data_IF_873499623392
#
_entry.id   IF_873499623392
#
_cell.length_a   1.000
_cell.length_b   1.000
_cell.length_c   1.000
_cell.angle_alpha   90.00
_cell.angle_beta   90.00
_cell.angle_gamma   90.00
#
_symmetry.space_group_name_H-M   'P 1'
#
loop_
_entity.id
_entity.type
_entity.pdbx_description
1 polymer ?
#
# COMPACT_ATOMS: atom_id res chain seq x y z
N UNK A 1 -21.46 -0.74 6.58
CA UNK A 1 -20.76 -0.54 5.42
C UNK A 1 -19.62 0.20 5.55
N UNK A 2 -18.68 -0.79 4.74
CA UNK A 2 -17.47 0.59 4.86
C UNK A 2 -17.27 1.51 3.47
N UNK A 3 -16.48 2.32 2.97
CA UNK A 3 -16.63 3.14 1.86
C UNK A 3 -15.24 4.11 1.72
N UNK A 4 -14.45 4.04 0.84
CA UNK A 4 -13.20 3.72 0.74
C UNK A 4 -13.24 4.58 -0.62
N UNK A 5 -12.37 5.84 -0.85
CA UNK A 5 -12.04 6.72 -2.00
C UNK A 5 -10.87 6.39 -2.85
N UNK A 6 -10.71 6.65 -4.06
CA UNK A 6 -9.37 6.53 -4.72
C UNK A 6 -8.86 8.43 -4.83
N UNK A 7 -7.66 8.60 -4.50
CA UNK A 7 -7.28 9.95 -4.45
C UNK A 7 -7.11 10.11 -6.11
N UNK A 8 -6.65 11.73 -6.35
CA UNK A 8 -6.88 12.16 -7.71
C UNK A 8 -5.73 11.67 -8.30
N UNK A 9 -5.32 11.41 -9.15
CA UNK A 9 -4.05 11.72 -10.33
C UNK A 9 -3.49 12.83 -10.55
N UNK A 10 -2.46 13.45 -10.25
CA UNK A 10 -1.88 14.80 -10.52
C UNK A 10 -2.19 15.37 -12.18
N UNK A 11 -3.13 16.34 -12.07
CA UNK A 11 -3.74 16.96 -13.40
C UNK A 11 -2.92 17.67 -13.85
N UNK A 12 -2.95 17.54 -15.21
CA UNK A 12 -2.20 18.21 -16.49
C UNK A 12 -1.77 19.66 -16.50
N UNK A 13 -0.85 20.03 -15.77
CA UNK A 13 -0.45 21.44 -15.88
C UNK A 13 -0.36 22.27 -13.93
N UNK A 14 -0.77 20.71 -13.23
CA UNK A 14 -0.74 21.08 -11.91
C UNK A 14 1.01 21.38 -11.54
N UNK A 15 1.40 21.71 -10.86
CA UNK A 15 2.26 22.04 -10.32
C UNK A 15 2.63 20.70 -9.14
N UNK A 16 3.62 19.73 -8.49
CA UNK A 16 3.69 18.77 -7.89
C UNK A 16 3.87 19.36 -6.80
N UNK A 17 4.16 20.79 -5.90
CA UNK A 17 3.61 20.85 -5.03
C UNK A 17 2.49 21.36 -4.28
N UNK A 18 1.35 21.97 -5.39
CA UNK A 18 0.25 21.64 -5.05
C UNK A 18 -0.39 20.25 -4.78
N UNK A 19 -0.38 19.38 -6.07
CA UNK A 19 -0.78 18.11 -5.88
C UNK A 19 -0.08 17.07 -4.23
N UNK A 20 0.82 17.95 -4.22
CA UNK A 20 1.22 17.00 -3.19
C UNK A 20 0.27 17.09 -1.74
N UNK A 21 0.35 18.80 -1.44
CA UNK A 21 -0.62 19.45 -0.70
C UNK A 21 -1.83 19.02 -0.72
N UNK A 22 -2.62 18.71 -2.05
CA UNK A 22 -4.03 18.02 -1.83
C UNK A 22 -4.13 17.34 -1.56
N UNK A 23 -3.14 15.97 -1.98
CA UNK A 23 -3.48 14.56 -1.71
C UNK A 23 -3.26 14.70 0.00
N UNK A 24 -2.53 15.24 0.50
CA UNK A 24 -2.33 15.21 2.17
C UNK A 24 -4.06 16.08 2.72
N UNK A 25 -4.45 17.29 2.06
CA UNK A 25 -5.54 17.63 2.42
C UNK A 25 -6.70 16.85 2.49
N UNK A 26 -6.87 15.86 0.96
CA UNK A 26 -8.29 15.29 0.63
C UNK A 26 -8.22 13.99 1.76
N UNK A 27 -6.76 13.21 1.88
CA UNK A 27 -6.79 12.35 2.64
C UNK A 27 -7.69 13.26 4.46
N UNK A 28 -7.68 13.89 4.76
CA UNK A 28 -7.57 15.10 6.43
C UNK A 28 -9.21 14.90 5.95
N UNK A 29 -9.71 15.46 4.79
CA UNK A 29 -11.49 15.62 4.39
C UNK A 29 -11.92 14.09 4.18
N UNK A 30 -11.17 13.31 3.39
CA UNK A 30 -12.12 11.95 3.75
C UNK A 30 -11.95 11.49 4.70
N UNK A 31 -11.30 11.37 5.82
CA UNK A 31 -11.13 11.20 7.41
C UNK A 31 -12.21 12.02 8.30
N UNK A 32 -12.31 13.43 8.00
CA UNK A 32 -13.50 13.92 8.85
C UNK A 32 -14.80 14.01 8.07
N UNK A 33 -14.82 13.33 6.90
CA UNK A 33 -15.94 12.54 6.03
C UNK A 33 -16.64 11.85 6.63
N UNK A 34 -15.97 10.94 7.10
CA UNK A 34 -16.40 9.38 7.38
C UNK A 34 -16.18 8.53 6.38
N UNK A 35 -14.95 9.09 5.60
CA UNK A 35 -14.49 7.35 4.29
C UNK A 35 -13.42 6.37 5.71
N UNK A 36 -13.69 4.96 5.88
CA UNK A 36 -12.63 4.36 6.16
C UNK A 36 -11.24 4.07 5.75
N UNK A 37 -11.23 4.54 4.38
CA UNK A 37 -9.83 4.44 3.55
C UNK A 37 -9.61 5.56 2.43
N UNK A 38 -8.85 5.52 2.40
CA UNK A 38 -8.46 6.42 0.67
C UNK A 38 -6.87 5.17 0.13
N UNK A 39 -6.92 5.15 -1.51
CA UNK A 39 -6.46 4.64 -2.08
C UNK A 39 -5.66 5.02 -2.92
N UNK A 40 -4.07 5.11 -3.36
CA UNK A 40 -3.28 5.84 -4.32
C UNK A 40 -3.00 4.92 -5.14
N UNK A 41 -3.19 4.98 -6.37
CA UNK A 41 -2.44 4.18 -7.61
C UNK A 41 -1.10 4.23 -7.74
N UNK A 42 -0.11 3.23 -8.49
CA UNK A 42 0.90 3.45 -8.90
C UNK A 42 0.89 3.82 -10.25
N UNK A 43 1.58 4.73 -11.41
CA UNK A 43 1.91 4.84 -12.25
C UNK A 43 3.36 5.56 -12.21
N UNK A 44 4.01 5.14 -13.67
CA UNK A 44 5.62 5.62 -13.82
C UNK A 44 5.46 5.49 -15.47
N UNK A 45 6.42 6.66 -15.45
CA UNK A 45 6.31 7.34 -16.98
C UNK A 45 5.09 7.92 -17.59
N UNK A 46 4.34 8.24 -16.61
CA UNK A 46 3.10 8.89 -17.14
C UNK A 46 3.59 10.66 -17.39
N UNK A 47 3.13 10.99 -18.22
CA UNK A 47 2.92 12.30 -19.32
C UNK A 47 2.29 13.15 -18.56
N UNK A 48 1.55 13.16 -17.95
CA UNK A 48 0.38 13.78 -17.66
C UNK A 48 -0.12 13.69 -15.47
N UNK A 49 1.36 13.15 -14.80
CA UNK A 49 1.43 13.18 -13.66
C UNK A 49 1.65 12.16 -12.51
N UNK A 50 2.23 12.80 -11.43
CA UNK A 50 3.07 12.41 -10.79
C UNK A 50 2.48 11.24 -9.61
N UNK A 51 2.50 10.03 -9.48
CA UNK A 51 2.40 8.99 -8.71
C UNK A 51 2.62 7.67 -8.71
N UNK A 52 4.34 8.65 -8.76
CA UNK A 52 5.07 7.32 -8.84
C UNK A 52 5.82 6.42 -7.79
N UNK A 53 4.98 7.23 -6.00
CA UNK A 53 5.58 6.23 -5.61
C UNK A 53 4.55 6.42 -4.26
N UNK A 54 3.88 5.21 -3.84
CA UNK A 54 2.22 5.41 -3.27
C UNK A 54 2.65 5.09 -2.01
N UNK A 55 3.67 4.43 -1.50
CA UNK A 55 4.25 4.00 -0.21
C UNK A 55 4.78 5.27 0.60
N UNK A 56 5.76 5.91 -0.24
CA UNK A 56 6.52 7.35 0.65
C UNK A 56 5.23 8.52 0.45
N UNK A 57 4.73 8.37 -0.31
CA UNK A 57 3.35 9.52 -0.22
C UNK A 57 2.10 9.37 1.05
N UNK A 58 1.77 7.59 1.01
CA UNK A 58 1.55 6.54 1.82
C UNK A 58 2.28 7.35 3.31
N UNK A 59 3.30 6.92 3.85
CA UNK A 59 3.48 7.55 4.68
C UNK A 59 3.17 8.62 5.92
N UNK A 60 3.18 9.95 4.51
CA UNK A 60 2.99 11.21 4.95
C UNK A 60 1.32 11.62 5.43
N UNK A 61 0.56 10.83 4.63
CA UNK A 61 -0.64 10.28 4.35
C UNK A 61 -1.62 9.72 6.16
N UNK A 62 -0.61 9.22 6.09
CA UNK A 62 -1.04 7.90 7.59
C UNK A 62 -0.54 8.95 8.46
N UNK A 63 0.35 9.67 8.77
CA UNK A 63 1.03 10.52 9.41
C UNK A 63 -0.12 11.82 9.73
N UNK A 64 -0.75 12.44 8.77
CA UNK A 64 -1.76 13.20 8.58
C UNK A 64 -3.03 13.18 9.06
N UNK A 65 -3.40 11.87 9.24
CA UNK A 65 -4.33 11.33 10.08
C UNK A 65 -4.57 10.53 10.43
N UNK A 66 -5.80 10.17 11.68
CA UNK A 66 -5.62 9.47 13.20
C UNK A 66 -6.31 8.22 12.72
N UNK A 67 -7.64 7.70 12.28
CA UNK A 67 -8.42 6.90 12.13
C UNK A 67 -8.43 5.87 10.27
N UNK A 68 -8.18 7.14 9.54
CA UNK A 68 -8.14 6.71 8.27
C UNK A 68 -7.23 5.47 7.98
N UNK A 69 -7.82 4.26 7.35
CA UNK A 69 -6.65 3.49 6.41
C UNK A 69 -6.12 4.15 5.04
N UNK A 70 -4.99 4.19 5.08
CA UNK A 70 -4.53 4.23 3.31
C UNK A 70 -3.81 2.79 3.06
N UNK A 71 -4.64 3.00 1.43
CA UNK A 71 -3.84 1.69 0.56
C UNK A 71 -3.30 2.25 -0.45
N UNK A 72 -2.30 1.35 -1.02
CA UNK A 72 -1.86 1.18 -2.79
C UNK A 72 -2.82 0.73 -3.21
N UNK A 73 -3.47 1.42 -3.78
CA UNK A 73 -5.18 1.10 -4.52
C UNK A 73 -4.24 -0.38 -5.67
N UNK A 74 -2.73 -0.04 -6.46
CA UNK A 74 -2.40 -1.60 -7.18
C UNK A 74 -0.94 -0.92 -6.69
N UNK A 75 -0.34 -1.64 -6.09
CA UNK A 75 1.11 -1.73 -6.51
C UNK A 75 1.57 -2.67 -7.32
N UNK A 76 2.33 -2.19 -8.68
CA UNK A 76 2.68 -2.95 -10.07
C UNK A 76 4.09 -4.05 -9.50
N UNK A 77 3.63 -4.56 -8.46
CA UNK A 77 4.73 -5.88 -7.83
C UNK A 77 5.88 -6.31 -8.72
N UNK A 78 6.12 -6.54 -9.71
CA UNK A 78 6.93 -6.86 -10.44
C UNK A 78 7.76 -5.91 -11.17
N UNK A 79 7.95 -4.81 -10.73
CA UNK A 79 8.84 -3.69 -10.68
C UNK A 79 9.09 -3.62 -9.32
N UNK A 80 9.21 -4.07 -8.53
CA UNK A 80 9.56 -4.11 -7.26
C UNK A 80 10.30 -5.36 -6.84
N UNK A 81 11.23 -5.64 -6.01
CA UNK A 81 11.69 -6.48 -5.28
C UNK A 81 10.92 -6.74 -4.18
N UNK A 82 10.64 -8.15 -4.24
CA UNK A 82 9.51 -8.58 -3.04
C UNK A 82 10.15 -8.14 -1.84
N UNK A 83 11.27 -8.32 -1.18
CA UNK A 83 11.59 -7.96 0.14
C UNK A 83 11.71 -6.40 0.11
N UNK A 84 11.61 -5.90 -0.55
CA UNK A 84 11.39 -3.90 -0.72
C UNK A 84 10.14 -4.01 -0.27
N UNK A 85 9.45 -4.68 -0.99
CA UNK A 85 7.90 -4.35 -0.85
C UNK A 85 7.62 -4.79 0.56
N UNK A 86 8.18 -6.05 0.72
CA UNK A 86 7.91 -6.43 2.41
C UNK A 86 8.27 -5.41 3.64
N UNK A 87 9.74 -4.82 3.09
CA UNK A 87 9.85 -3.81 4.33
C UNK A 87 8.92 -2.60 4.37
N UNK A 88 8.96 -1.64 2.97
CA UNK A 88 8.20 -0.88 2.95
C UNK A 88 7.00 -1.30 3.71
N UNK A 89 5.80 -2.05 3.54
CA UNK A 89 4.70 -2.26 3.95
C UNK A 89 4.81 -2.22 5.58
N UNK A 90 6.05 -3.32 5.92
CA UNK A 90 6.21 -3.50 7.63
C UNK A 90 6.18 -1.81 8.09
N UNK A 91 7.05 -1.19 7.73
CA UNK A 91 7.29 0.00 8.02
C UNK A 91 6.30 1.29 7.93
N UNK A 92 5.34 1.03 6.68
CA UNK A 92 3.64 1.51 6.88
C UNK A 92 3.07 0.90 8.06
N UNK A 93 2.97 -0.21 8.52
CA UNK A 93 2.36 -0.75 9.15
C UNK A 93 2.11 -0.38 10.18
N UNK A 94 3.30 -0.70 10.69
CA UNK A 94 4.32 -0.32 12.40
C UNK A 94 3.72 1.07 12.54
N UNK A 95 4.49 2.23 11.18
CA UNK A 95 3.91 4.00 11.34
C UNK A 95 2.55 4.08 11.41
N UNK A 96 2.18 3.28 11.16
CA UNK A 96 0.37 3.64 11.39
C UNK A 96 -0.60 2.75 12.46
N UNK A 97 0.33 2.58 13.12
CA UNK A 97 -0.55 0.89 13.64
C UNK A 97 -1.92 0.38 13.11
N UNK A 98 -1.43 -0.49 11.95
CA UNK A 98 -2.08 -0.94 11.50
C UNK A 98 -2.97 -0.82 9.99
N UNK A 99 -2.93 0.65 9.90
CA UNK A 99 -4.31 1.65 9.03
C UNK A 99 -3.35 1.50 7.69
N UNK A 100 -2.25 0.24 7.52
CA UNK A 100 -1.62 0.73 6.22
C UNK A 100 -2.30 -0.62 5.26
N UNK A 101 -2.87 -0.57 4.27
CA UNK A 101 -3.27 -1.45 3.18
C UNK A 101 -2.37 -1.89 2.11
N UNK A 102 -2.09 -3.11 1.82
CA UNK A 102 -0.99 -3.38 0.81
C UNK A 102 -1.70 -3.89 -0.78
N UNK A 103 -2.36 -3.27 -1.30
CA UNK A 103 -2.97 -3.57 -2.41
C UNK A 103 -2.02 -3.59 -3.47
N UNK A 104 -1.61 -5.27 -3.73
CA UNK A 104 -1.11 -5.30 -5.18
C UNK A 104 -1.27 -5.36 -6.27
N UNK A 105 -0.89 -5.39 -7.42
CA UNK A 105 -1.12 -6.22 -8.82
C UNK A 105 -0.07 -6.56 -9.74
N UNK A 106 0.23 -7.18 -10.98
CA UNK A 106 0.75 -7.58 -11.78
C UNK A 106 1.21 -6.51 -12.54
N UNK A 107 0.67 -5.26 -12.68
CA UNK A 107 0.95 -4.23 -13.88
C UNK A 107 0.43 -4.45 -15.22
N UNK A 108 0.67 -3.60 -15.82
CA UNK A 108 0.16 -3.49 -17.20
C UNK A 108 0.94 -2.88 -18.82
N UNK A 109 1.48 -1.79 -17.81
CA UNK A 109 2.16 -0.92 -18.52
C UNK A 109 3.58 -1.48 -19.07
N UNK A 110 3.59 -1.75 -20.55
CA UNK A 110 5.05 -2.22 -21.29
C UNK A 110 6.10 -1.20 -21.07
N UNK A 111 5.76 -0.08 -21.57
CA UNK A 111 6.91 0.90 -21.20
C UNK A 111 7.50 0.92 -19.62
N UNK A 112 6.61 0.73 -18.57
CA UNK A 112 7.49 0.66 -17.51
C UNK A 112 8.11 -0.30 -17.08
N UNK A 113 7.36 -2.02 -17.33
CA UNK A 113 8.55 -2.91 -17.32
C UNK A 113 9.99 -2.93 -18.30
N UNK A 114 10.10 -2.26 -19.04
CA UNK A 114 11.36 -1.96 -20.16
C UNK A 114 11.71 -0.67 -19.07
N UNK A 115 11.29 -0.08 -18.92
CA UNK A 115 12.50 1.11 -17.82
C UNK A 115 13.03 0.35 -16.45
N UNK A 116 12.00 -0.63 -16.01
CA UNK A 116 12.39 -1.38 -15.21
C UNK A 116 13.39 -2.55 -15.47
N UNK A 117 13.61 -2.87 -16.76
CA UNK A 117 14.36 -3.68 -17.53
C UNK A 117 13.48 -5.44 -17.02
N UNK A 118 12.24 -5.26 -16.49
CA UNK A 118 11.44 -6.82 -16.29
C UNK A 118 11.24 -7.24 -17.82
N UNK A 119 11.18 -8.27 -17.93
CA UNK A 119 10.15 -9.08 -18.64
C UNK A 119 8.42 -8.59 -18.52
N UNK A 120 8.18 -8.25 -19.76
CA UNK A 120 6.44 -8.29 -19.05
C UNK A 120 5.65 -9.35 -19.37
N UNK A 121 6.25 -10.20 -20.16
CA UNK A 121 5.56 -11.74 -20.72
C UNK A 121 5.73 -12.77 -19.43
N UNK A 122 6.39 -12.24 -18.36
CA UNK A 122 6.61 -13.18 -17.07
C UNK A 122 6.14 -12.74 -15.86
N UNK A 123 5.27 -11.02 -16.44
CA UNK A 123 4.68 -10.31 -15.00
C UNK A 123 3.78 -11.37 -13.59
N UNK A 124 2.76 -12.00 -14.50
CA UNK A 124 1.81 -13.08 -13.89
C UNK A 124 2.72 -14.00 -12.84
N UNK A 125 3.36 -14.58 -13.44
CA UNK A 125 4.43 -15.71 -13.01
C UNK A 125 5.39 -15.03 -11.93
N UNK A 126 5.98 -14.09 -12.26
CA UNK A 126 6.06 -13.03 -11.40
C UNK A 126 5.52 -12.58 -9.80
N UNK A 127 4.68 -12.02 -10.62
CA UNK A 127 3.40 -11.60 -9.57
C UNK A 127 3.08 -12.63 -8.24
N UNK A 128 2.69 -13.77 -9.14
CA UNK A 128 2.33 -15.10 -7.94
C UNK A 128 3.40 -15.59 -6.84
N UNK A 129 4.91 -15.31 -7.65
CA UNK A 129 6.21 -15.78 -6.96
C UNK A 129 6.22 -14.92 -5.78
N UNK A 130 5.92 -13.72 -6.26
CA UNK A 130 5.94 -12.41 -5.30
C UNK A 130 5.22 -12.46 -4.06
N UNK A 131 3.83 -12.76 -4.53
CA UNK A 131 3.12 -13.19 -3.18
C UNK A 131 3.45 -14.04 -2.17
N UNK A 132 3.81 -15.06 -2.48
CA UNK A 132 4.50 -15.77 -1.91
C UNK A 132 5.37 -15.81 -1.02
N UNK A 133 6.54 -14.94 -1.51
CA UNK A 133 7.95 -14.71 -0.70
C UNK A 133 7.30 -13.47 -0.03
N UNK A 134 5.94 -12.71 -0.05
CA UNK A 134 5.38 -11.76 0.93
C UNK A 134 5.32 -12.60 2.09
N UNK A 135 4.07 -13.94 1.74
CA UNK A 135 3.97 -14.57 2.60
C UNK A 135 5.13 -15.08 3.83
N UNK A 136 6.17 -15.63 3.27
CA UNK A 136 7.45 -16.01 3.90
C UNK A 136 8.32 -14.39 4.72
N UNK A 137 7.99 -13.36 3.68
CA UNK A 137 8.36 -12.49 4.36
C UNK A 137 7.67 -11.89 5.90
N UNK A 138 6.20 -11.95 5.81
CA UNK A 138 5.71 -11.39 6.96
C UNK A 138 5.84 -12.74 8.03
N UNK A 139 5.99 -14.00 8.30
CA UNK A 139 6.21 -14.56 8.91
C UNK A 139 6.91 -14.19 10.12
N UNK A 140 8.10 -12.99 9.66
CA UNK A 140 9.07 -12.85 10.72
C UNK A 140 10.27 -14.17 11.14
N UNK A 141 9.89 -15.20 10.26
CA UNK A 141 11.03 -16.28 10.38
C UNK A 141 12.15 -16.19 9.76
N UNK A 142 13.25 -16.81 9.52
CA UNK A 142 14.22 -16.98 8.68
C UNK A 142 13.72 -18.15 7.74
N UNK A 143 13.94 -17.45 6.70
CA UNK A 143 13.28 -18.46 5.40
C UNK A 143 14.31 -18.49 4.54
N UNK A 144 14.29 -19.66 3.13
CA UNK A 144 15.15 -19.49 1.97
C UNK A 144 13.85 -19.80 1.07
N UNK A 145 13.80 -19.30 -0.14
CA UNK A 145 13.46 -19.76 -1.41
C UNK A 145 14.05 -19.47 -2.86
N UNK A 146 13.71 -20.67 -3.51
CA UNK A 146 14.63 -21.15 -4.44
C UNK A 146 14.05 -21.08 -5.83
N UNK A 147 13.34 -20.28 -6.25
CA UNK A 147 11.94 -19.62 -7.43
C UNK A 147 12.32 -19.59 -8.51
N UNK A 148 11.63 -19.52 -9.72
CA UNK A 148 12.29 -19.08 -10.97
C UNK A 148 12.70 -17.78 -11.10
N UNK A 149 12.34 -16.80 -10.71
CA UNK A 149 12.69 -15.58 -10.84
C UNK A 149 13.42 -14.74 -9.69
N UNK A 150 12.89 -15.65 -8.22
CA UNK A 150 14.14 -15.16 -7.14
C UNK A 150 14.52 -16.08 -6.26
N UNK A 151 15.77 -16.10 -5.77
CA UNK A 151 16.61 -17.02 -5.09
C UNK A 151 17.18 -16.13 -3.87
N UNK A 152 16.15 -16.26 -2.41
CA UNK A 152 16.53 -15.43 -1.02
C UNK A 152 16.71 -16.04 -0.38
N UNK A 153 17.70 -15.76 0.65
CA UNK A 153 17.80 -16.48 2.09
C UNK A 153 17.89 -15.01 3.01
N UNK A 154 16.45 -15.38 3.89
CA UNK A 154 16.57 -13.99 4.72
C UNK A 154 15.77 -14.31 5.44
N UNK A 155 15.62 -13.28 6.73
CA UNK A 155 14.67 -13.17 7.60
C UNK A 155 14.53 -11.54 7.80
N UNK A 156 13.15 -11.56 7.91
CA UNK A 156 12.24 -9.93 7.38
C UNK A 156 12.19 -9.65 8.93
N UNK A 157 11.90 -8.60 9.51
CA UNK A 157 11.62 -7.93 10.88
C UNK A 157 11.17 -6.93 10.90
N UNK A 158 10.61 -6.42 11.12
CA UNK A 158 9.70 -6.74 12.55
C UNK A 158 8.69 -8.02 11.71
N UNK A 159 7.99 -8.34 12.59
CA UNK A 159 6.52 -8.83 11.98
C UNK A 159 5.12 -7.87 11.96
N UNK A 160 4.25 -8.08 11.32
CA UNK A 160 3.00 -6.98 10.96
C UNK A 160 2.62 -6.71 12.58
N UNK A 161 1.98 -5.08 12.94
CA UNK A 161 1.62 -4.57 13.70
C UNK A 161 0.07 -5.19 13.75
N UNK A 162 -0.19 -5.58 12.94
CA UNK A 162 -1.71 -5.96 12.68
C UNK A 162 -1.58 -7.95 13.04
N UNK A 163 -0.86 -8.24 13.21
CA UNK A 163 -0.90 -9.58 13.52
C UNK A 163 -0.99 -10.79 12.56
N UNK A 164 -1.34 -10.08 11.13
CA UNK A 164 -1.80 -10.92 10.16
C UNK A 164 -0.62 -9.94 9.15
N UNK A 165 -1.06 -10.67 7.61
CA UNK A 165 -0.40 -10.04 6.83
C UNK A 165 -1.11 -8.66 6.55
N UNK A 166 -0.64 -7.72 6.11
CA UNK A 166 -1.22 -6.74 5.28
C UNK A 166 -2.15 -6.53 3.97
N UNK A 167 -2.36 -7.76 4.36
CA UNK A 167 -2.91 -8.44 3.18
C UNK A 167 -4.88 -8.19 3.04
N UNK A 168 -5.21 -8.53 4.67
CA UNK A 168 -6.28 -8.75 5.03
C UNK A 168 -7.48 -7.79 5.40
N UNK A 169 -8.00 -6.99 4.61
CA UNK A 169 -9.26 -6.19 5.02
C UNK A 169 -10.25 -7.05 6.14
N UNK A 170 -10.92 -8.25 5.41
CA UNK A 170 -11.55 -8.90 6.30
C UNK A 170 -11.83 -9.61 7.93
N UNK A 171 -10.42 -9.75 8.31
CA UNK A 171 -10.16 -10.53 9.33
C UNK A 171 -10.28 -9.94 10.65
N UNK A 172 -10.51 -8.55 10.92
CA UNK A 172 -10.59 -7.59 12.19
C UNK A 172 -11.62 -7.00 12.27
N UNK A 173 -12.89 -7.47 13.24
CA UNK A 173 -14.16 -7.12 13.42
C UNK A 173 -13.48 -6.10 14.47
N UNK A 174 -13.67 -4.31 13.85
CA UNK A 174 -13.25 -3.14 14.63
C UNK A 174 -13.85 -2.93 16.08
N UNK A 175 -12.98 -2.78 17.12
CA UNK A 175 -13.67 -2.24 18.43
C UNK A 175 -14.69 -1.19 17.65
N UNK A 176 -16.16 -1.94 18.00
CA UNK A 176 -17.08 -0.28 17.64
C UNK A 176 -16.94 0.68 18.83
N UNK A 177 -16.28 1.60 18.78
CA UNK A 177 -16.31 2.39 19.96
C UNK A 177 -17.51 3.52 19.39
N UNK A 178 -18.88 3.12 19.92
CA UNK A 178 -19.77 3.27 20.39
C UNK A 178 -19.68 3.52 21.90
N UNK A 179 -19.18 4.72 22.34
CA UNK A 179 -19.58 5.29 24.14
C UNK A 179 -21.05 5.28 23.43
N UNK A 180 -21.58 4.66 24.91
CA UNK A 180 -22.87 4.61 25.13
C UNK A 180 -23.27 6.11 25.66
N UNK A 181 -24.07 6.98 24.94
CA UNK A 181 -24.53 7.91 24.92
C UNK A 181 -25.15 7.97 26.61
N UNK A 182 -24.76 8.22 27.60
CA UNK A 182 -25.22 8.48 28.66
C UNK A 182 -26.68 9.20 29.01
N UNK A 183 -27.63 8.46 28.61
CA UNK A 183 -28.75 8.62 28.67
C UNK A 183 -29.20 9.83 30.15
N UNK A 184 -29.33 11.50 29.82
CA UNK A 184 -30.26 12.00 30.95
C UNK A 184 -30.83 11.24 30.94
N UNK A 185 -31.48 11.18 32.28
CA UNK A 185 -32.95 11.34 33.05
C UNK A 185 -32.62 11.54 34.76
#
# INVERSE_FOLDING_TARGET
MQYGVVLPIQAIGQSLDEFLGELITEAQVAEESGFDSVFLPEFHQARNGAVISPTVIGAAILQATSTLRFGTAVLAAPLHHPVRIAEDALMLDWLSHGRFILGLGAGHQITDFVAYGVDHGTRTEQFEEILHILGLCFSGKPFSHDGDFFQIEAEITPRPYSGAATTDLARRPWPCRHRPCSAAR
#
